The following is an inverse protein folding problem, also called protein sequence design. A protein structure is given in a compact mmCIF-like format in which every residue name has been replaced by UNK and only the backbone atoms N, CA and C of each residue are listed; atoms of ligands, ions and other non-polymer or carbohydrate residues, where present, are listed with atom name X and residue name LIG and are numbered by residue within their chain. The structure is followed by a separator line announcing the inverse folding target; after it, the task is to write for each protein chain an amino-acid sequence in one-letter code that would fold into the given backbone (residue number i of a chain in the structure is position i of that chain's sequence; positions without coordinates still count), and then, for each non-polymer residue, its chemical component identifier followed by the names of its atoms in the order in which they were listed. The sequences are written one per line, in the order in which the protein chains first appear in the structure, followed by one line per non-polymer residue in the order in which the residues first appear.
data_IF_416361694666
#
_entry.id   IF_416361694666
#
_cell.length_a   1.000
_cell.length_b   1.000
_cell.length_c   1.000
_cell.angle_alpha   90.00
_cell.angle_beta   90.00
_cell.angle_gamma   90.00
#
_symmetry.space_group_name_H-M   'P 1'
#
loop_
_entity.id
_entity.type
_entity.pdbx_description
1 polymer ?
#
# COMPACT_ATOMS: atom_id res chain seq x y z
N UNK A 1 18.65 -9.08 -3.95
CA UNK A 1 17.15 -8.96 -5.16
C UNK A 1 16.08 -9.66 -4.97
N UNK A 2 14.89 -8.72 -5.13
CA UNK A 2 13.92 -8.99 -4.81
C UNK A 2 12.61 -9.53 -5.82
N UNK A 3 12.03 -10.41 -5.70
CA UNK A 3 11.28 -11.42 -6.36
C UNK A 3 10.08 -10.65 -6.50
N UNK A 4 9.03 -10.85 -7.14
CA UNK A 4 7.87 -9.77 -7.66
C UNK A 4 6.90 -10.10 -6.15
N UNK A 5 6.73 -11.48 -5.85
CA UNK A 5 6.22 -12.48 -4.59
C UNK A 5 6.52 -11.33 -3.20
N UNK A 6 8.26 -11.54 -3.34
CA UNK A 6 8.98 -10.42 -2.03
C UNK A 6 8.43 -9.60 -2.10
N UNK A 7 8.41 -8.44 -3.00
CA UNK A 7 8.22 -7.28 -3.11
C UNK A 7 6.26 -6.78 -2.53
N UNK A 8 5.57 -7.64 -2.89
CA UNK A 8 4.06 -7.62 -3.01
C UNK A 8 4.48 -7.99 -1.09
N UNK A 9 4.88 -9.18 -0.81
CA UNK A 9 5.01 -9.51 0.54
C UNK A 9 5.41 -8.38 2.09
N UNK A 10 6.37 -7.95 1.27
CA UNK A 10 7.00 -6.65 2.01
C UNK A 10 6.63 -5.56 2.27
N UNK A 11 5.68 -5.08 0.86
CA UNK A 11 4.61 -4.05 0.87
C UNK A 11 3.36 -4.24 2.02
N UNK A 12 3.05 -5.60 1.61
CA UNK A 12 1.93 -5.27 2.50
C UNK A 12 2.18 -5.89 4.35
N UNK A 13 2.98 -6.06 4.66
CA UNK A 13 3.93 -6.66 5.85
C UNK A 13 3.89 -5.00 6.70
N UNK A 14 4.66 -4.07 5.86
CA UNK A 14 4.72 -3.12 6.22
C UNK A 14 3.22 -2.09 6.63
N UNK A 15 2.42 -2.50 5.26
CA UNK A 15 0.80 -1.74 5.94
C UNK A 15 0.50 -2.56 6.89
N UNK A 16 0.39 -3.99 6.87
CA UNK A 16 -0.38 -4.39 8.40
C UNK A 16 0.45 -4.21 9.48
N UNK A 17 1.66 -4.02 9.43
CA UNK A 17 2.33 -3.55 10.78
C UNK A 17 1.87 -2.31 11.39
N UNK A 18 1.62 -1.51 10.42
CA UNK A 18 1.40 -0.06 10.67
C UNK A 18 -0.59 0.21 11.19
N UNK A 19 -1.11 -0.83 10.46
CA UNK A 19 -2.60 -0.99 10.69
C UNK A 19 -3.19 -1.77 11.73
N UNK A 20 -2.52 -2.62 11.87
CA UNK A 20 -2.56 -3.90 13.39
C UNK A 20 -2.49 -2.94 14.66
N UNK A 21 -1.85 -1.90 14.81
CA UNK A 21 -1.92 -0.98 15.92
C UNK A 21 -3.53 -0.82 16.54
N UNK A 22 -4.24 -0.69 15.22
CA UNK A 22 -5.86 -0.43 15.96
C UNK A 22 -6.61 -2.21 15.29
N UNK A 23 -6.01 -3.36 16.34
CA UNK A 23 -6.71 -4.46 15.86
C UNK A 23 -8.30 -4.76 15.62
N UNK A 24 -8.62 -3.60 15.96
CA UNK A 24 -11.03 -3.81 15.83
C UNK A 24 -10.42 -2.75 13.99
N UNK A 25 -9.78 -2.58 13.14
CA UNK A 25 -10.07 -1.85 12.42
C UNK A 25 -10.07 -2.69 11.08
N UNK A 26 -10.87 -3.12 9.97
CA UNK A 26 -10.35 -4.06 9.46
C UNK A 26 -9.78 -3.68 8.25
N UNK A 27 -9.02 -4.77 7.50
CA UNK A 27 -8.29 -4.97 6.00
C UNK A 27 -8.88 -5.46 5.35
N UNK A 28 -9.36 -4.80 4.09
CA UNK A 28 -9.63 -5.58 2.59
C UNK A 28 -8.66 -5.88 1.76
N UNK A 29 -8.01 -6.99 1.87
CA UNK A 29 -7.18 -7.32 1.31
C UNK A 29 -7.09 -8.28 -0.24
N UNK A 30 -6.81 -7.72 -1.36
CA UNK A 30 -7.08 -8.03 -2.72
C UNK A 30 -6.88 -9.46 -3.07
N UNK A 31 -7.99 -10.17 -3.87
CA UNK A 31 -8.12 -11.44 -3.98
C UNK A 31 -8.82 -11.89 -2.81
N UNK A 32 -8.98 -11.50 -1.47
CA UNK A 32 -9.33 -11.91 -0.24
C UNK A 32 -10.86 -12.01 0.11
N UNK A 33 -11.79 -12.82 -0.04
CA UNK A 33 -12.92 -12.84 0.70
C UNK A 33 -12.94 -11.93 1.80
N UNK A 34 -13.44 -10.31 2.67
CA UNK A 34 -13.31 -9.85 3.75
C UNK A 34 -13.78 -10.72 5.03
N UNK A 35 -13.36 -10.94 6.01
CA UNK A 35 -13.84 -11.88 6.76
C UNK A 35 -14.90 -11.08 7.64
N UNK A 36 -15.06 -9.63 7.69
CA UNK A 36 -16.32 -8.96 7.72
C UNK A 36 -16.56 -7.89 6.89
N UNK A 37 -17.81 -7.56 6.81
CA UNK A 37 -17.78 -6.72 5.77
C UNK A 37 -17.91 -5.02 6.14
N UNK A 38 -16.56 -4.19 6.18
CA UNK A 38 -16.55 -3.60 6.46
C UNK A 38 -17.74 -2.39 6.66
N UNK A 39 -18.13 -1.98 5.50
CA UNK A 39 -19.51 -1.10 4.92
C UNK A 39 -20.30 -1.33 6.30
N UNK A 40 -20.79 -2.19 6.94
CA UNK A 40 -21.86 -2.66 7.88
C UNK A 40 -20.94 -2.25 9.31
N UNK A 41 -19.41 -2.09 9.43
CA UNK A 41 -19.14 -1.58 10.55
C UNK A 41 -19.21 -0.26 10.80
N UNK A 42 -19.02 0.22 12.38
CA UNK A 42 -18.61 1.58 13.01
C UNK A 42 -17.42 1.71 12.93
N UNK A 43 -16.49 1.21 13.08
CA UNK A 43 -14.99 1.60 12.69
C UNK A 43 -14.09 1.71 11.59
N UNK A 44 -13.38 2.71 11.13
CA UNK A 44 -12.69 2.82 10.13
C UNK A 44 -11.90 1.81 9.65
N UNK A 45 -12.26 1.70 8.43
CA UNK A 45 -11.80 0.47 7.67
C UNK A 45 -10.65 0.88 6.76
N UNK A 46 -9.53 0.00 6.28
CA UNK A 46 -8.93 0.49 4.51
C UNK A 46 -9.05 -0.74 3.83
N UNK A 47 -9.04 -0.43 2.29
CA UNK A 47 -8.76 -0.92 1.40
C UNK A 47 -7.61 -1.05 0.77
N UNK A 48 -7.05 -1.70 0.86
CA UNK A 48 -5.41 -2.28 -0.12
C UNK A 48 -5.03 -2.68 -1.64
N UNK A 49 -4.68 -2.20 -2.42
CA UNK A 49 -4.02 -3.14 -3.62
C UNK A 49 -2.70 -2.72 -4.25
N UNK A 50 -2.25 -3.23 -4.70
CA UNK A 50 -0.74 -3.29 -5.71
C UNK A 50 -1.09 -3.01 -6.81
N UNK A 51 -0.95 -1.92 -7.53
CA UNK A 51 -0.58 -1.92 -9.07
C UNK A 51 0.37 -2.05 -9.30
N UNK A 52 0.85 -2.83 -10.77
CA UNK A 52 2.41 -2.84 -10.96
C UNK A 52 2.35 -2.23 -12.35
N UNK A 53 3.32 -1.14 -12.34
CA UNK A 53 3.60 -0.76 -13.75
C UNK A 53 4.56 -1.21 -14.72
N UNK A 54 4.99 -0.51 -15.72
CA UNK A 54 5.58 -1.49 -16.94
C UNK A 54 6.76 -1.37 -16.56
N UNK A 55 7.66 -2.62 -16.25
CA UNK A 55 8.97 -2.94 -15.87
C UNK A 55 10.05 -2.66 -17.07
N UNK A 56 11.05 -2.11 -16.93
CA UNK A 56 12.34 -1.55 -17.95
C UNK A 56 13.22 -2.85 -17.99
N UNK A 57 14.00 -3.66 -18.78
CA UNK A 57 15.31 -4.30 -18.72
C UNK A 57 16.09 -3.15 -18.85
N UNK A 58 16.88 -3.30 -17.55
CA UNK A 58 17.99 -1.75 -17.02
C UNK A 58 19.78 -2.37 -17.19
N UNK A 59 19.66 -3.84 -17.85
CA UNK A 59 20.89 -4.45 -18.14
C UNK A 59 20.81 -4.74 -19.55
N UNK A 60 21.82 -5.27 -20.36
CA UNK A 60 22.40 -5.85 -21.14
C UNK A 60 22.48 -7.54 -20.53
N UNK A 61 22.30 -9.04 -20.89
CA UNK A 61 22.38 -9.91 -20.27
C UNK A 61 24.01 -9.91 -19.69
N UNK A 62 24.16 -10.82 -18.89
CA UNK A 62 25.48 -10.71 -18.16
C UNK A 62 26.32 -12.00 -18.46
N UNK A 63 27.52 -12.40 -18.82
CA UNK A 63 28.14 -13.39 -18.98
C UNK A 63 27.35 -15.21 -18.08
N UNK A 64 26.42 -14.83 -17.60
CA UNK A 64 25.78 -15.92 -16.49
C UNK A 64 24.12 -15.95 -17.66
N UNK A 65 23.98 -15.09 -18.62
CA UNK A 65 22.50 -14.82 -19.62
C UNK A 65 21.20 -14.02 -18.28
N UNK A 66 21.46 -14.13 -17.43
CA UNK A 66 20.99 -13.41 -16.49
C UNK A 66 20.62 -11.94 -16.96
N UNK A 67 19.47 -11.09 -16.73
CA UNK A 67 19.08 -10.15 -17.05
C UNK A 67 18.49 -9.08 -15.86
N UNK A 68 18.90 -7.71 -15.55
CA UNK A 68 18.55 -6.82 -14.68
C UNK A 68 16.78 -6.51 -14.94
N UNK A 69 16.27 -6.48 -14.48
CA UNK A 69 14.76 -5.96 -14.99
C UNK A 69 15.02 -4.60 -13.57
N UNK A 70 14.25 -3.59 -13.90
CA UNK A 70 13.71 -2.68 -13.44
C UNK A 70 12.19 -2.77 -12.97
N UNK A 71 11.58 -3.08 -11.88
CA UNK A 71 10.05 -3.03 -11.63
C UNK A 71 9.96 -1.59 -11.01
N UNK A 72 8.15 -1.58 -10.77
CA UNK A 72 7.85 -0.05 -10.28
C UNK A 72 6.34 -0.37 -10.55
N UNK A 73 5.58 0.57 -9.29
CA UNK A 73 4.58 0.08 -9.35
C UNK A 73 4.12 1.42 -8.48
N UNK A 74 2.56 1.35 -7.81
CA UNK A 74 2.07 1.67 -6.67
C UNK A 74 1.31 1.05 -5.79
N UNK A 75 1.50 1.02 -4.61
CA UNK A 75 0.69 0.89 -3.57
C UNK A 75 -0.71 1.65 -3.32
N UNK A 76 -1.43 1.47 -3.32
CA UNK A 76 -2.77 2.31 -2.61
C UNK A 76 -3.51 1.81 -1.45
N UNK A 77 -3.78 2.60 -0.60
CA UNK A 77 -4.82 2.20 0.29
C UNK A 77 -5.53 3.30 0.68
N UNK A 78 -7.13 3.04 0.39
CA UNK A 78 -7.87 3.76 0.10
C UNK A 78 -8.88 3.47 2.28
N UNK A 79 -8.29 4.83 2.96
CA UNK A 79 -9.38 4.70 4.30
C UNK A 79 -10.03 4.99 4.19
N UNK A 80 -11.41 4.72 5.50
CA UNK A 80 -12.78 4.84 5.07
C UNK A 80 -12.89 5.21 6.75
N UNK A 81 -13.69 6.63 6.76
CA UNK A 81 -14.11 6.98 8.04
C UNK A 81 -15.34 7.47 8.19
N UNK A 82 -15.82 7.28 9.21
CA UNK A 82 -17.65 7.73 9.33
C UNK A 82 -17.58 9.52 9.80
N UNK A 83 -18.28 9.81 8.65
CA UNK A 83 -18.84 11.15 8.91
C UNK A 83 -19.68 11.39 10.12
N UNK A 84 -18.98 12.57 10.61
CA UNK A 84 -19.19 12.55 12.19
C UNK A 84 -18.62 12.51 12.91
N UNK A 85 -17.43 11.70 12.75
CA UNK A 85 -16.01 11.20 13.40
C UNK A 85 -15.02 12.25 13.77
N UNK A 86 -15.11 12.93 12.76
CA UNK A 86 -14.07 14.39 12.57
C UNK A 86 -13.31 13.40 11.25
N UNK A 87 -12.50 14.93 10.85
CA UNK A 87 -11.21 14.79 9.76
C UNK A 87 -10.21 14.31 10.00
N UNK A 88 -9.93 14.11 11.53
CA UNK A 88 -8.54 14.10 12.11
C UNK A 88 -8.23 12.95 12.38
N UNK A 89 -9.45 11.80 12.81
CA UNK A 89 -9.25 10.29 12.42
C UNK A 89 -8.41 9.70 11.16
N UNK A 90 -9.06 9.98 9.94
CA UNK A 90 -8.14 10.27 8.69
C UNK A 90 -7.35 10.76 8.68
N UNK A 91 -6.86 11.71 8.74
CA UNK A 91 -5.84 12.33 8.79
C UNK A 91 -4.97 11.45 9.33
N UNK A 92 -4.55 10.98 10.76
CA UNK A 92 -3.86 10.62 12.06
C UNK A 92 -3.77 9.75 11.24
N UNK A 93 -4.77 8.07 10.68
CA UNK A 93 -4.61 6.94 10.17
C UNK A 93 -3.66 7.03 8.98
N UNK A 94 -3.92 8.03 7.64
CA UNK A 94 -3.32 8.07 6.13
C UNK A 94 -1.85 8.36 7.01
N UNK A 95 -1.73 9.12 8.46
CA UNK A 95 -0.22 9.74 8.26
C UNK A 95 0.65 8.40 8.85
N UNK A 96 0.02 7.44 9.77
CA UNK A 96 0.17 6.07 9.93
C UNK A 96 0.43 5.31 9.06
N UNK A 97 0.01 4.87 7.75
CA UNK A 97 0.67 4.44 7.15
C UNK A 97 1.35 5.51 5.77
N UNK A 98 1.37 6.89 5.78
CA UNK A 98 2.28 7.31 5.32
C UNK A 98 3.74 6.95 5.76
N UNK A 99 4.04 7.00 7.12
CA UNK A 99 5.05 7.03 8.32
C UNK A 99 5.80 4.94 8.04
N UNK A 100 4.68 4.31 7.71
CA UNK A 100 4.88 3.04 7.58
C UNK A 100 6.03 2.87 5.99
N UNK A 101 5.98 3.83 5.46
CA UNK A 101 6.78 3.94 3.82
C UNK A 101 7.95 4.78 4.16
N UNK A 102 7.44 5.82 4.50
CA UNK A 102 8.29 7.43 4.05
C UNK A 102 10.04 6.79 4.86
N UNK A 103 11.08 7.15 3.45
CA UNK A 103 12.21 7.37 3.89
C UNK A 103 12.71 5.96 3.85
N UNK A 104 12.11 4.69 3.58
CA UNK A 104 12.13 3.27 4.18
C UNK A 104 12.82 2.60 2.69
N UNK A 105 13.16 1.87 2.98
CA UNK A 105 13.85 0.23 1.98
C UNK A 105 13.70 -0.81 2.23
N UNK A 106 12.47 -1.92 2.09
CA UNK A 106 11.91 -3.14 2.43
C UNK A 106 12.13 -3.78 1.83
N UNK A 107 13.39 -5.24 1.96
CA UNK A 107 13.49 -6.10 0.76
C UNK A 107 14.02 -5.87 -0.15
N UNK A 108 14.53 -4.73 -0.28
CA UNK A 108 14.97 -4.34 -1.45
C UNK A 108 14.05 -3.60 -2.44
N UNK A 109 12.75 -3.04 -1.70
CA UNK A 109 12.05 -2.25 -2.04
C UNK A 109 11.82 -0.82 -2.31
N UNK A 110 12.44 0.03 -2.89
CA UNK A 110 12.46 1.37 -2.19
C UNK A 110 11.41 2.18 -2.90
N UNK A 111 10.60 2.72 -1.49
CA UNK A 111 9.98 3.92 -1.38
C UNK A 111 10.15 5.24 -1.99
N UNK A 112 9.33 5.80 -2.84
CA UNK A 112 9.79 7.21 -3.56
C UNK A 112 8.62 7.93 -2.85
N UNK A 113 7.39 8.22 -3.72
CA UNK A 113 6.78 9.52 -3.71
C UNK A 113 5.46 8.55 -3.26
N UNK A 114 4.94 9.69 -1.74
CA UNK A 114 3.88 9.15 -1.19
C UNK A 114 3.06 10.11 -1.03
N UNK A 115 1.65 10.28 -1.37
CA UNK A 115 0.97 10.89 -1.83
C UNK A 115 -0.63 10.55 -1.02
N UNK A 116 -1.40 11.90 -0.13
CA UNK A 116 -2.66 12.00 0.08
C UNK A 116 -3.10 12.90 -0.19
N UNK A 117 -4.27 11.97 -0.60
CA UNK A 117 -5.12 12.79 -1.51
C UNK A 117 -6.80 12.38 -0.35
N UNK A 118 -7.32 13.09 -0.11
CA UNK A 118 -8.98 13.35 0.33
C UNK A 118 -9.98 13.43 -1.15
N UNK A 119 -10.60 12.46 -1.02
CA UNK A 119 -11.71 12.13 -2.10
C UNK A 119 -12.99 12.62 -1.88
N UNK A 120 -13.09 13.21 -0.34
CA UNK A 120 -14.44 13.75 0.27
C UNK A 120 -15.02 12.57 0.48
N UNK A 121 -16.86 12.71 0.54
CA UNK A 121 -17.80 12.11 1.18
C UNK A 121 -17.66 10.88 0.02
N UNK A 122 -17.89 9.50 0.54
CA UNK A 122 -18.66 8.64 0.12
C UNK A 122 -19.51 8.11 0.45
N UNK A 123 -21.07 7.96 0.36
CA UNK A 123 -21.93 7.67 1.36
C UNK A 123 -21.62 7.84 2.68
N UNK A 124 -22.40 7.58 3.74
CA UNK A 124 -21.96 7.55 4.88
C UNK A 124 -20.17 7.63 5.57
N UNK A 125 -19.06 7.26 4.59
CA UNK A 125 -17.63 7.44 4.98
C UNK A 125 -17.05 8.96 4.37
N UNK A 126 -16.23 9.28 4.81
CA UNK A 126 -15.15 10.16 4.64
C UNK A 126 -13.88 9.49 4.23
N UNK A 127 -13.40 9.64 2.85
CA UNK A 127 -12.46 8.33 1.93
C UNK A 127 -11.19 9.55 1.76
N UNK A 128 -9.98 9.03 2.53
CA UNK A 128 -8.64 9.55 2.42
C UNK A 128 -8.16 8.18 1.68
N UNK A 129 -7.09 8.68 0.58
CA UNK A 129 -6.18 7.69 -0.10
C UNK A 129 -4.83 7.99 -0.03
N UNK A 130 -4.12 6.72 0.46
CA UNK A 130 -2.82 7.24 0.49
C UNK A 130 -1.85 6.28 -0.70
N UNK A 131 -1.32 6.84 -1.95
CA UNK A 131 -0.60 6.62 -2.83
C UNK A 131 0.99 5.99 -2.86
N UNK A 132 1.32 5.36 -2.67
CA UNK A 132 2.72 4.85 -2.66
C UNK A 132 3.45 4.12 -3.74
N UNK A 133 4.41 5.14 -4.48
CA UNK A 133 5.20 4.77 -5.81
C UNK A 133 6.70 4.00 -4.81
N UNK A 134 6.46 3.03 -5.65
CA UNK A 134 7.80 1.89 -4.77
C UNK A 134 8.29 1.14 -6.22
N UNK A 135 9.56 0.85 -6.44
CA UNK A 135 10.56 0.34 -7.18
C UNK A 135 11.53 -0.37 -6.30
N UNK A 136 11.99 -1.71 -7.32
CA UNK A 136 12.66 -3.07 -6.98
C UNK A 136 13.38 -3.16 -8.13
N UNK A 137 14.37 -3.96 -8.10
CA UNK A 137 15.74 -4.46 -8.66
C UNK A 137 14.87 -5.97 -9.18
N UNK A 138 15.03 -6.89 -9.95
CA UNK A 138 14.42 -8.10 -10.31
C UNK A 138 15.59 -9.06 -11.07
N UNK A 139 15.93 -9.67 -10.99
CA UNK A 139 17.41 -10.47 -11.69
C UNK A 139 16.24 -11.64 -12.11
N UNK A 140 16.28 -11.65 -13.27
CA UNK A 140 15.48 -13.07 -14.42
C UNK A 140 16.51 -13.71 -15.44
#
# INVERSE_FOLDING_TARGET
MTTQQQAADAIFGAFNAAWSVNASYPAVWPGKTPEVEPIKQTNPWAFVNIVHEAGKQLSLAGADGKKLWGRKGRFNCEIYVRIGSGTEEAYTLARSVELAFLGKTIDGVVFRSIQLKEMGNHGDWFLICVFVQFEYDEVI
#
